data_IF_408756283909
#
_entry.id   IF_408756283909
#
_cell.length_a   1.000
_cell.length_b   1.000
_cell.length_c   1.000
_cell.angle_alpha   90.00
_cell.angle_beta   90.00
_cell.angle_gamma   90.00
#
_symmetry.space_group_name_H-M   'P 1'
#
loop_
_entity.id
_entity.type
_entity.pdbx_description
1 polymer ?
#
# COMPACT_ATOMS: atom_id res chain seq x y z
N UNK A 1 16.06 51.69 3.22
CA UNK A 1 14.94 51.32 2.31
C UNK A 1 15.57 49.16 1.97
N UNK A 2 15.96 49.18 3.10
CA UNK A 2 16.65 47.72 2.99
C UNK A 2 16.20 46.94 4.05
N UNK A 3 15.40 47.47 5.06
CA UNK A 3 14.90 46.84 6.32
C UNK A 3 13.71 45.70 6.34
N UNK A 4 12.75 46.42 4.85
CA UNK A 4 11.24 46.06 5.02
C UNK A 4 11.61 44.97 4.12
N UNK A 5 12.63 44.70 3.30
CA UNK A 5 12.62 43.50 1.90
C UNK A 5 13.21 42.53 2.72
N UNK A 6 14.01 42.23 3.74
CA UNK A 6 14.51 41.69 4.27
C UNK A 6 13.74 40.82 5.24
N UNK A 7 12.89 40.96 5.56
CA UNK A 7 11.73 40.66 6.91
C UNK A 7 10.87 40.09 5.96
N UNK A 8 10.32 40.89 4.83
CA UNK A 8 9.39 39.73 4.09
C UNK A 8 10.22 38.18 3.31
N UNK A 9 11.33 38.33 3.11
CA UNK A 9 12.29 37.42 2.17
C UNK A 9 11.74 36.55 3.46
N UNK A 10 12.78 36.55 4.60
CA UNK A 10 12.82 35.79 6.20
C UNK A 10 11.49 35.04 6.34
N UNK A 11 10.17 35.91 6.48
CA UNK A 11 9.16 35.46 6.68
C UNK A 11 9.10 34.09 5.63
N UNK A 12 9.24 34.26 4.03
CA UNK A 12 8.61 33.84 3.36
C UNK A 12 9.36 32.16 3.26
N UNK A 13 11.10 32.50 3.46
CA UNK A 13 11.99 31.49 4.09
C UNK A 13 11.20 30.45 4.85
N UNK A 14 11.16 31.23 5.97
CA UNK A 14 10.71 30.82 7.67
C UNK A 14 9.44 29.70 7.20
N UNK A 15 8.34 29.96 6.49
CA UNK A 15 7.20 29.56 5.80
C UNK A 15 7.53 28.32 4.87
N UNK A 16 8.35 28.30 4.40
CA UNK A 16 8.79 27.10 3.12
C UNK A 16 9.40 26.16 4.17
N UNK A 17 10.51 26.94 5.27
CA UNK A 17 11.07 25.76 5.72
C UNK A 17 10.58 25.27 7.17
N UNK A 18 9.35 25.64 7.55
CA UNK A 18 8.17 24.50 8.40
C UNK A 18 7.99 23.72 7.77
N UNK A 19 7.22 23.69 6.75
CA UNK A 19 6.33 22.64 5.46
C UNK A 19 7.37 21.97 5.52
N UNK A 20 8.72 21.57 5.61
CA UNK A 20 9.19 20.27 5.20
C UNK A 20 9.85 19.80 6.80
N UNK A 21 9.04 19.85 7.88
CA UNK A 21 9.45 19.10 9.07
C UNK A 21 8.50 17.91 9.09
N UNK A 22 7.56 17.46 8.22
CA UNK A 22 6.73 16.34 8.32
C UNK A 22 7.47 14.86 8.10
N UNK A 23 8.56 15.18 7.73
CA UNK A 23 9.15 13.75 6.95
C UNK A 23 9.64 12.66 7.68
N UNK A 24 8.33 11.66 8.12
CA UNK A 24 8.30 10.82 8.27
C UNK A 24 9.15 9.70 9.29
N UNK A 25 8.32 9.25 10.02
CA UNK A 25 9.02 8.39 10.71
C UNK A 25 8.05 7.23 10.56
N UNK A 26 9.01 6.57 9.16
CA UNK A 26 9.23 5.30 8.73
C UNK A 26 9.78 4.71 9.46
N UNK A 27 9.86 3.82 10.39
CA UNK A 27 10.15 2.33 11.46
C UNK A 27 10.43 1.39 10.59
N UNK A 28 11.61 0.93 10.60
CA UNK A 28 11.98 -0.05 9.93
C UNK A 28 11.34 -1.54 10.80
N UNK A 29 11.18 -2.12 9.27
CA UNK A 29 10.30 -3.51 9.81
C UNK A 29 10.94 -4.55 10.36
N UNK A 30 10.09 -4.91 11.70
CA UNK A 30 11.12 -6.21 12.74
C UNK A 30 11.31 -7.23 11.98
N UNK A 31 11.03 -7.67 10.81
CA UNK A 31 11.47 -8.79 9.95
C UNK A 31 11.64 -8.34 8.38
N UNK A 32 12.44 -7.60 8.22
CA UNK A 32 12.84 -7.51 6.40
C UNK A 32 12.80 -8.14 5.70
N UNK A 33 12.76 -9.53 5.84
CA UNK A 33 12.93 -10.63 4.93
C UNK A 33 11.54 -10.89 4.74
N UNK A 34 10.33 -10.65 5.76
CA UNK A 34 8.89 -11.29 5.47
C UNK A 34 8.18 -10.01 5.11
N UNK A 35 8.92 -8.55 5.76
CA UNK A 35 8.38 -7.89 4.75
C UNK A 35 8.29 -7.52 3.29
N UNK A 36 9.59 -7.79 3.06
CA UNK A 36 9.81 -8.45 1.26
C UNK A 36 8.45 -9.31 0.41
N UNK A 37 8.44 -10.36 1.05
CA UNK A 37 7.91 -11.42 0.77
C UNK A 37 6.59 -11.03 1.03
N UNK A 38 6.41 -10.26 1.64
CA UNK A 38 4.46 -9.78 2.16
C UNK A 38 4.57 -9.17 1.04
N UNK A 39 5.38 -7.78 0.76
CA UNK A 39 4.79 -6.76 -0.03
C UNK A 39 5.03 -7.63 -2.00
N UNK A 40 6.19 -8.34 -2.03
CA UNK A 40 6.17 -9.49 -3.04
C UNK A 40 4.70 -9.97 -4.04
N UNK A 41 4.43 -10.81 -2.77
CA UNK A 41 3.47 -11.04 -3.06
C UNK A 41 1.62 -10.63 -2.97
N UNK A 42 2.40 -9.75 -2.32
CA UNK A 42 0.47 -8.86 -2.14
C UNK A 42 1.24 -7.86 -4.04
N UNK A 43 1.69 -7.26 -4.29
CA UNK A 43 1.95 -6.86 -5.27
C UNK A 43 1.30 -7.41 -6.93
N UNK A 44 1.83 -8.84 -6.71
CA UNK A 44 1.52 -10.00 -7.62
C UNK A 44 0.24 -9.95 -7.79
N UNK A 45 -0.64 -10.50 -6.10
CA UNK A 45 -2.10 -10.76 -6.49
C UNK A 45 -2.52 -9.77 -6.89
N UNK A 46 -2.38 -8.39 -6.06
CA UNK A 46 -3.09 -7.36 -6.79
C UNK A 46 -2.94 -7.10 -8.15
N UNK A 47 -2.05 -7.47 -9.29
CA UNK A 47 -1.56 -7.58 -10.67
C UNK A 47 -2.83 -8.76 -11.55
N UNK A 48 -2.69 -9.94 -10.40
CA UNK A 48 -3.64 -11.40 -11.20
C UNK A 48 -4.87 -10.76 -10.69
N UNK A 49 -5.35 -9.75 -9.80
CA UNK A 49 -6.85 -9.54 -9.33
C UNK A 49 -7.33 -8.65 -10.45
N UNK A 50 -6.18 -7.57 -10.79
CA UNK A 50 -6.66 -6.76 -11.84
C UNK A 50 -6.71 -7.29 -13.25
N UNK A 51 -5.96 -8.41 -13.64
CA UNK A 51 -5.89 -9.40 -14.62
C UNK A 51 -7.17 -10.03 -14.84
N UNK A 52 -8.16 -10.43 -13.86
CA UNK A 52 -9.12 -11.27 -13.55
C UNK A 52 -10.71 -9.57 -13.91
N UNK A 53 -10.07 -8.72 -12.89
CA UNK A 53 -11.14 -7.97 -13.64
C UNK A 53 -11.15 -7.07 -14.84
N UNK A 54 -10.01 -7.10 -15.59
CA UNK A 54 -9.94 -6.83 -17.42
C UNK A 54 -10.38 -7.80 -17.98
N UNK A 55 -10.83 -9.12 -17.70
CA UNK A 55 -11.40 -10.42 -18.31
C UNK A 55 -12.59 -10.66 -18.15
N UNK A 56 -13.23 -9.45 -17.33
CA UNK A 56 -14.78 -9.59 -16.81
C UNK A 56 -15.07 -10.31 -15.41
N UNK A 57 -14.27 -10.67 -14.85
CA UNK A 57 -14.44 -11.52 -13.54
C UNK A 57 -14.87 -10.80 -12.43
N UNK A 58 -14.90 -9.18 -12.56
CA UNK A 58 -15.11 -8.35 -11.60
C UNK A 58 -16.64 -8.75 -10.72
N UNK A 59 -17.49 -9.17 -11.59
CA UNK A 59 -18.42 -9.44 -10.77
C UNK A 59 -18.64 -10.39 -10.02
N UNK A 60 -17.95 -11.47 -10.42
CA UNK A 60 -18.01 -12.74 -9.12
C UNK A 60 -18.13 -12.63 -7.68
N UNK A 61 -18.54 -13.43 -6.88
CA UNK A 61 -18.65 -13.07 -5.50
C UNK A 61 -16.88 -13.63 -5.30
N UNK A 62 -16.57 -14.42 -6.31
CA UNK A 62 -14.80 -15.44 -5.65
C UNK A 62 -14.07 -14.15 -6.18
N UNK A 63 -14.33 -13.47 -6.65
CA UNK A 63 -13.10 -11.98 -7.27
C UNK A 63 -13.32 -10.85 -5.61
N UNK A 64 -14.53 -11.01 -5.89
CA UNK A 64 -14.93 -9.55 -4.61
C UNK A 64 -13.90 -10.28 -2.95
N UNK A 65 -14.50 -11.59 -3.15
CA UNK A 65 -13.70 -12.15 -1.72
C UNK A 65 -11.82 -11.93 -2.09
N UNK A 66 -11.23 -11.96 -2.59
CA UNK A 66 -10.22 -12.08 -2.96
C UNK A 66 -9.56 -10.51 -3.06
N UNK A 67 -10.46 -9.56 -3.50
CA UNK A 67 -10.13 -7.97 -3.34
C UNK A 67 -10.24 -7.64 -1.27
N UNK A 68 -11.12 -8.23 -0.85
CA UNK A 68 -11.18 -7.89 0.54
C UNK A 68 -10.27 -8.42 1.30
N UNK A 69 -9.55 -9.47 1.16
CA UNK A 69 -8.70 -10.81 1.17
C UNK A 69 -7.36 -9.71 0.99
N UNK A 70 -7.15 -9.43 -0.19
CA UNK A 70 -5.77 -8.43 -0.22
C UNK A 70 -5.73 -7.16 0.43
N UNK A 71 -7.08 -6.53 0.37
CA UNK A 71 -7.24 -5.35 0.87
C UNK A 71 -6.66 -5.35 2.49
N UNK A 72 -7.64 -6.42 3.08
CA UNK A 72 -7.33 -6.51 4.67
C UNK A 72 -5.37 -6.83 4.60
N UNK A 73 -5.00 -8.36 3.83
CA UNK A 73 -3.18 -8.20 3.73
C UNK A 73 -2.73 -6.74 3.63
N UNK A 74 -3.07 -5.84 3.12
CA UNK A 74 -2.51 -4.62 2.46
C UNK A 74 -1.99 -3.81 4.32
N UNK A 75 -3.74 -4.18 5.13
CA UNK A 75 -3.85 -3.33 6.08
C UNK A 75 -2.67 -4.45 7.37
N UNK A 76 -2.34 -5.02 6.94
CA UNK A 76 -1.28 -6.46 8.03
C UNK A 76 -0.14 -5.61 8.00
N UNK A 77 0.28 -5.64 6.10
CA UNK A 77 1.72 -5.39 5.64
C UNK A 77 1.81 -3.94 6.80
N UNK A 78 0.83 -3.23 6.59
CA UNK A 78 1.10 -1.79 7.63
C UNK A 78 1.21 -2.05 9.26
N UNK A 79 0.76 -2.91 9.03
CA UNK A 79 0.74 -3.09 11.11
C UNK A 79 2.18 -4.00 11.67
N UNK A 80 3.06 -4.72 10.50
CA UNK A 80 3.88 -5.49 10.73
C UNK A 80 3.48 -6.85 11.32
N UNK A 81 2.46 -7.01 10.28
CA UNK A 81 1.67 -8.49 10.61
C UNK A 81 2.06 -9.17 9.41
N UNK A 82 3.02 -9.59 9.36
CA UNK A 82 3.81 -10.01 7.79
C UNK A 82 3.14 -11.53 7.35
N UNK A 83 3.86 -12.23 8.65
CA UNK A 83 2.84 -13.76 8.46
C UNK A 83 1.76 -13.79 8.36
N UNK A 84 0.70 -13.14 8.70
CA UNK A 84 -0.49 -13.07 8.74
C UNK A 84 -1.35 -12.76 7.00
N UNK A 85 -0.49 -11.53 6.70
CA UNK A 85 -0.39 -10.86 5.18
C UNK A 85 -0.32 -11.70 3.81
N UNK A 86 0.95 -12.95 4.57
CA UNK A 86 1.20 -13.80 3.68
C UNK A 86 0.08 -14.88 3.52
N UNK A 87 -0.32 -15.08 4.76
CA UNK A 87 -1.54 -16.25 4.82
C UNK A 87 -2.62 -15.42 3.81
N UNK A 88 -3.21 -13.95 4.06
CA UNK A 88 -4.52 -13.40 3.13
C UNK A 88 -4.19 -13.40 1.99
N UNK A 89 -3.31 -13.07 1.44
CA UNK A 89 -2.33 -13.51 0.42
C UNK A 89 -2.55 -14.50 -0.68
N UNK A 90 -2.17 -15.38 0.32
CA UNK A 90 -2.48 -16.72 -0.63
C UNK A 90 -4.06 -17.03 -0.59
N UNK A 91 -4.69 -17.30 0.37
CA UNK A 91 -5.82 -17.19 0.08
C UNK A 91 -6.84 -16.61 -0.61
N UNK A 92 -6.54 -15.50 -0.90
CA UNK A 92 -6.74 -14.45 -1.96
C UNK A 92 -6.41 -15.33 -3.23
N UNK A 93 -5.05 -15.32 -3.58
CA UNK A 93 -4.90 -16.15 -4.91
C UNK A 93 -5.69 -17.18 -5.17
N UNK A 94 -6.07 -18.25 -4.34
CA UNK A 94 -7.22 -19.08 -4.35
C UNK A 94 -8.49 -18.64 -5.25
N UNK A 95 -9.45 -17.68 -4.00
CA UNK A 95 -9.74 -17.10 -5.02
C UNK A 95 -9.98 -15.93 -6.57
N UNK A 96 -9.20 -15.83 -6.40
CA UNK A 96 -8.65 -15.11 -7.94
C UNK A 96 -8.59 -16.41 -8.98
N UNK A 97 -8.45 -17.37 -8.89
CA UNK A 97 -8.41 -18.53 -9.49
C UNK A 97 -10.15 -18.99 -9.95
N UNK A 98 -10.73 -18.58 -8.59
CA UNK A 98 -11.79 -19.04 -8.28
C UNK A 98 -12.88 -18.36 -9.21
N UNK A 99 -12.22 -17.33 -9.07
CA UNK A 99 -13.19 -16.39 -9.66
C UNK A 99 -13.17 -16.58 -11.14
N UNK A 100 -12.02 -17.21 -12.02
CA UNK A 100 -12.00 -17.27 -13.60
C UNK A 100 -12.20 -18.70 -13.77
N UNK A 101 -12.81 -19.16 -13.02
CA UNK A 101 -13.60 -20.85 -13.75
C UNK A 101 -14.90 -20.42 -14.05
N UNK A 102 -15.69 -21.15 -15.11
CA UNK A 102 -16.62 -21.02 -15.86
C UNK A 102 -17.80 -21.42 -14.97
#
# INVERSE_FOLDING_TARGET
>A
MNTVKVNKLAALVIGIATMLVLTHCVGDPKDPQMASLCQQRLDNAFRELEQAKANGFSGSVNWSKAATLLSAAKVQQQFDKYPNCIDKVKRAGYYIKESQKP
#
